data_IF_865249788988
#
_entry.id   IF_865249788988
#
_cell.length_a   1.000
_cell.length_b   1.000
_cell.length_c   1.000
_cell.angle_alpha   90.00
_cell.angle_beta   90.00
_cell.angle_gamma   90.00
#
_symmetry.space_group_name_H-M   'P 1'
#
loop_
_entity.id
_entity.type
_entity.pdbx_description
1 polymer ?
#
# COMPACT_ATOMS: atom_id res chain seq x y z
N UNK A 1 36.41 14.54 0.42
CA UNK A 1 35.23 13.71 0.05
C UNK A 1 33.90 14.91 0.24
N UNK A 2 33.76 15.67 -0.77
CA UNK A 2 32.61 16.72 -0.94
C UNK A 2 31.34 15.71 -1.12
N UNK A 3 30.08 16.09 0.03
CA UNK A 3 29.16 15.61 -0.57
C UNK A 3 28.48 16.72 -1.07
N UNK A 4 28.40 16.89 -2.30
CA UNK A 4 27.46 17.69 -2.94
C UNK A 4 26.21 17.30 -3.24
N UNK A 5 24.60 17.10 -2.70
CA UNK A 5 23.69 17.08 -3.01
C UNK A 5 23.17 17.29 -4.56
N UNK A 6 22.31 16.21 -4.80
CA UNK A 6 21.20 17.44 -5.83
C UNK A 6 19.73 17.44 -5.83
N UNK A 7 19.83 18.74 -5.72
CA UNK A 7 18.25 19.13 -6.17
C UNK A 7 17.18 18.04 -6.54
N UNK A 8 16.02 18.71 -6.52
CA UNK A 8 14.65 18.44 -7.44
C UNK A 8 15.33 19.44 -8.63
N UNK A 9 15.43 18.59 -9.70
CA UNK A 9 15.53 19.98 -10.86
C UNK A 9 14.16 19.61 -11.90
N UNK A 10 13.38 20.77 -11.69
CA UNK A 10 12.60 20.76 -12.68
C UNK A 10 13.02 21.07 -13.79
N UNK A 11 12.53 20.25 -14.77
CA UNK A 11 13.26 20.40 -16.04
C UNK A 11 12.13 20.05 -17.03
N UNK A 12 11.86 21.52 -18.16
CA UNK A 12 11.24 21.56 -19.38
C UNK A 12 10.59 22.40 -19.46
N UNK A 13 10.19 23.76 -19.65
CA UNK A 13 9.51 24.53 -20.10
C UNK A 13 9.55 24.92 -21.61
N UNK A 14 9.01 24.40 -22.23
CA UNK A 14 8.80 24.37 -23.66
C UNK A 14 7.94 25.72 -24.15
N UNK A 15 8.54 26.90 -24.66
CA UNK A 15 7.26 28.19 -24.74
C UNK A 15 6.70 28.08 -26.10
N UNK A 16 5.46 27.61 -26.17
CA UNK A 16 4.73 27.64 -27.44
C UNK A 16 4.27 29.32 -27.35
N UNK A 17 4.73 30.05 -28.69
CA UNK A 17 4.03 31.25 -28.86
C UNK A 17 2.43 31.21 -29.99
N UNK A 18 1.33 31.68 -29.64
CA UNK A 18 0.31 32.45 -29.88
C UNK A 18 -0.02 33.48 -29.40
N UNK A 19 -0.16 34.21 -30.70
CA UNK A 19 -0.37 35.14 -29.95
C UNK A 19 -1.94 35.60 -30.08
N UNK A 20 -3.18 35.38 -29.42
CA UNK A 20 -4.27 36.08 -29.40
C UNK A 20 -4.78 36.96 -27.72
N UNK A 21 -5.60 37.98 -28.11
CA UNK A 21 -5.78 38.48 -26.86
C UNK A 21 -5.85 37.74 -25.31
N UNK A 22 -4.99 38.32 -24.50
CA UNK A 22 -5.36 38.15 -22.91
C UNK A 22 -5.56 39.24 -21.91
N UNK A 23 -6.77 38.76 -21.39
CA UNK A 23 -7.12 39.76 -20.03
C UNK A 23 -5.99 39.13 -19.22
N UNK A 24 -5.00 40.17 -18.79
CA UNK A 24 -4.19 39.75 -17.57
C UNK A 24 -5.28 39.52 -16.78
N UNK A 25 -4.11 38.21 -16.20
CA UNK A 25 -4.71 37.31 -14.77
C UNK A 25 -5.54 36.29 -14.63
N UNK A 26 -6.40 36.03 -15.32
CA UNK A 26 -7.37 34.70 -15.63
C UNK A 26 -6.54 33.55 -15.46
N UNK A 27 -5.18 33.21 -16.34
CA UNK A 27 -4.74 32.12 -16.41
C UNK A 27 -3.35 32.05 -16.02
N UNK A 28 -3.35 32.44 -14.10
CA UNK A 28 -2.59 31.56 -13.73
C UNK A 28 -2.49 30.43 -14.09
N UNK A 29 -1.61 29.63 -15.01
CA UNK A 29 -1.73 28.33 -15.21
C UNK A 29 -1.30 27.37 -14.56
N UNK A 30 -1.81 26.70 -13.22
CA UNK A 30 -0.93 25.89 -12.51
C UNK A 30 -0.22 24.97 -13.35
N UNK A 31 0.87 24.67 -13.29
CA UNK A 31 1.89 23.73 -13.85
C UNK A 31 1.20 22.57 -14.16
N UNK A 32 0.74 21.78 -15.07
CA UNK A 32 0.24 20.69 -14.94
C UNK A 32 1.80 19.99 -15.05
N UNK A 33 1.82 18.68 -14.26
CA UNK A 33 2.91 18.25 -14.00
C UNK A 33 3.21 17.05 -15.09
N UNK A 34 3.51 17.31 -16.14
CA UNK A 34 3.72 16.19 -17.40
C UNK A 34 4.46 14.56 -16.47
N UNK A 35 5.49 14.63 -15.64
CA UNK A 35 6.14 13.80 -15.53
C UNK A 35 6.23 13.72 -13.83
N UNK A 36 6.38 12.79 -13.40
CA UNK A 36 6.83 12.72 -11.80
C UNK A 36 7.87 10.63 -11.76
N UNK A 37 8.70 11.23 -10.52
CA UNK A 37 9.39 10.39 -10.19
C UNK A 37 9.55 9.73 -9.29
N UNK A 38 9.69 8.74 -9.58
CA UNK A 38 9.47 7.42 -8.30
C UNK A 38 10.54 7.72 -7.85
N UNK A 39 10.58 7.40 -6.26
CA UNK A 39 11.50 7.24 -5.08
C UNK A 39 12.12 5.60 -5.52
N UNK A 40 11.65 4.92 -5.77
CA UNK A 40 12.21 3.41 -5.70
C UNK A 40 12.81 2.86 -6.90
N UNK A 41 12.38 3.13 -8.20
CA UNK A 41 12.87 3.31 -9.29
C UNK A 41 13.60 4.06 -10.24
N UNK A 42 14.03 5.43 -9.04
CA UNK A 42 14.66 6.50 -9.67
C UNK A 42 14.43 6.80 -11.12
N UNK A 43 13.42 6.31 -11.83
CA UNK A 43 12.93 6.89 -12.74
C UNK A 43 11.68 7.91 -13.28
N UNK A 44 11.64 9.01 -14.30
CA UNK A 44 10.99 9.97 -14.63
C UNK A 44 10.12 9.02 -15.24
N UNK A 45 8.69 9.49 -14.60
CA UNK A 45 7.43 8.13 -15.79
C UNK A 45 5.98 9.10 -15.56
N UNK A 46 5.49 8.96 -16.98
CA UNK A 46 3.93 10.29 -16.80
C UNK A 46 3.46 9.47 -15.81
N UNK A 47 2.52 10.70 -15.73
CA UNK A 47 1.27 10.64 -14.73
C UNK A 47 0.50 9.41 -14.42
N UNK A 48 0.35 8.56 -15.80
CA UNK A 48 -0.38 7.28 -15.68
C UNK A 48 0.51 6.17 -14.97
N UNK A 49 1.64 6.55 -14.75
CA UNK A 49 2.28 5.52 -14.18
C UNK A 49 2.34 5.22 -12.59
N UNK A 50 1.38 6.95 -12.26
CA UNK A 50 1.20 6.55 -10.74
C UNK A 50 -0.69 6.62 -10.22
N UNK A 51 -0.46 6.27 -9.29
CA UNK A 51 -2.20 6.36 -9.09
C UNK A 51 -2.59 7.91 -8.60
N UNK A 52 -4.25 8.38 -9.28
CA UNK A 52 -4.76 9.33 -8.79
C UNK A 52 -4.32 9.66 -7.43
N UNK A 53 -4.39 9.48 -6.58
CA UNK A 53 -3.80 9.93 -5.19
C UNK A 53 -2.61 10.18 -5.02
N UNK A 54 -1.57 10.16 -5.67
CA UNK A 54 -0.13 10.03 -5.45
C UNK A 54 -0.18 11.52 -6.40
N UNK A 55 -0.32 11.12 -7.86
CA UNK A 55 -0.24 12.99 -8.65
C UNK A 55 -1.21 13.82 -7.68
N UNK A 56 -1.97 14.12 -7.11
CA UNK A 56 -2.93 14.88 -6.36
C UNK A 56 -1.98 15.14 -4.93
N UNK A 57 -0.81 14.21 -4.42
CA UNK A 57 -0.29 14.43 -3.13
C UNK A 57 1.23 15.58 -4.37
N UNK A 58 1.33 15.34 -5.20
CA UNK A 58 2.35 15.83 -5.98
C UNK A 58 2.02 17.37 -6.57
N UNK A 59 0.89 17.54 -7.15
CA UNK A 59 0.37 18.30 -7.51
C UNK A 59 0.26 19.74 -6.47
N UNK A 60 0.54 20.66 -6.34
CA UNK A 60 0.04 22.29 -5.59
C UNK A 60 -1.03 22.34 -5.64
N UNK A 61 -1.47 22.20 -3.98
CA UNK A 61 -2.29 22.28 -3.82
C UNK A 61 -2.88 23.95 -2.77
N UNK A 62 -3.39 24.91 -3.57
CA UNK A 62 -3.59 25.92 -3.41
C UNK A 62 -4.21 26.00 -1.58
N UNK A 63 -5.28 25.38 -1.80
CA UNK A 63 -6.04 25.33 0.03
C UNK A 63 -5.80 24.59 0.61
N UNK A 64 -4.66 23.90 0.49
CA UNK A 64 -3.73 23.29 1.45
C UNK A 64 -2.85 23.67 2.79
N UNK A 65 -2.77 24.17 3.88
CA UNK A 65 -2.05 24.31 4.78
C UNK A 65 -0.67 24.45 4.07
N UNK A 66 0.25 25.87 4.33
CA UNK A 66 1.45 26.05 3.73
C UNK A 66 2.51 24.87 4.43
N UNK A 67 2.88 24.42 5.04
CA UNK A 67 3.01 23.31 5.69
C UNK A 67 2.92 21.83 4.26
N UNK A 68 1.82 21.68 3.63
CA UNK A 68 1.44 20.64 3.12
C UNK A 68 2.17 20.67 1.44
N UNK A 69 2.63 21.73 1.08
CA UNK A 69 3.43 22.30 -0.58
C UNK A 69 4.03 22.01 -0.01
N UNK A 70 5.22 22.88 1.05
CA UNK A 70 6.29 22.54 1.23
C UNK A 70 7.29 21.55 1.46
N UNK A 71 6.30 20.95 2.19
CA UNK A 71 7.14 19.26 2.26
C UNK A 71 7.24 18.43 0.63
N UNK A 72 8.60 18.00 0.99
CA UNK A 72 9.20 16.59 0.00
C UNK A 72 7.95 15.57 0.31
N UNK A 73 7.51 15.38 -1.26
CA UNK A 73 6.37 14.50 -1.18
C UNK A 73 7.11 13.27 -1.62
N UNK A 74 7.20 11.60 -0.82
CA UNK A 74 7.87 11.04 -1.26
C UNK A 74 6.55 10.22 -2.09
N UNK A 75 6.56 9.97 -3.51
CA UNK A 75 6.16 8.91 -4.58
C UNK A 75 6.64 7.83 -4.76
N UNK A 76 5.27 7.01 -5.85
CA UNK A 76 6.19 5.74 -5.61
C UNK A 76 5.06 5.29 -7.41
N UNK A 77 5.38 4.75 -8.15
CA UNK A 77 5.38 4.21 -9.39
C UNK A 77 4.26 3.21 -8.98
N UNK A 78 3.23 2.87 -9.92
CA UNK A 78 2.26 1.52 -9.74
C UNK A 78 2.75 0.54 -9.97
N UNK A 79 4.03 0.14 -10.28
CA UNK A 79 5.16 -1.09 -10.60
C UNK A 79 5.67 -1.49 -9.35
N UNK A 80 6.03 0.04 -8.49
CA UNK A 80 6.41 0.12 -7.27
C UNK A 80 5.86 -0.25 -6.23
N UNK A 81 4.97 0.11 -5.86
CA UNK A 81 3.63 0.13 -5.20
C UNK A 81 3.40 -1.23 -5.01
N UNK A 82 3.71 -2.43 -3.58
CA UNK A 82 2.97 -3.62 -3.50
C UNK A 82 2.20 -3.25 -3.30
N UNK A 83 1.18 -4.62 -4.49
CA UNK A 83 -0.17 -4.80 -4.86
C UNK A 83 -0.72 -5.26 -3.26
N UNK A 84 -1.86 -4.73 -2.85
CA UNK A 84 -2.50 -5.47 -1.95
C UNK A 84 -3.37 -6.88 -2.10
N UNK A 85 -2.78 -7.58 -0.60
CA UNK A 85 -2.91 -9.60 -1.25
C UNK A 85 -4.57 -9.72 -0.70
N UNK A 86 -5.09 -9.80 -1.97
CA UNK A 86 -6.20 -10.34 -1.98
C UNK A 86 -7.08 -11.42 -1.70
N UNK A 87 -6.04 -12.41 -1.65
CA UNK A 87 -6.34 -13.76 -1.21
C UNK A 87 -4.79 -14.38 -0.78
N UNK A 88 -4.89 -15.38 0.02
CA UNK A 88 -4.20 -15.91 1.17
C UNK A 88 -4.04 -17.90 0.71
N UNK A 89 -3.32 -18.77 1.13
CA UNK A 89 -2.87 -20.01 1.02
C UNK A 89 -3.42 -20.48 2.45
N UNK A 90 -3.97 -21.02 2.56
CA UNK A 90 -4.26 -22.10 3.60
C UNK A 90 -2.92 -22.88 3.54
N UNK A 91 -2.39 -23.04 5.11
CA UNK A 91 -1.36 -23.99 5.37
C UNK A 91 -1.77 -25.27 5.23
N UNK A 92 -2.96 -25.75 5.97
CA UNK A 92 -3.35 -26.66 6.15
C UNK A 92 -3.98 -27.85 5.19
N UNK A 93 -5.11 -26.86 4.55
CA UNK A 93 -5.58 -27.57 3.21
C UNK A 93 -5.22 -27.02 2.12
N UNK A 94 -4.12 -25.94 1.44
CA UNK A 94 -3.54 -25.85 0.82
C UNK A 94 -4.00 -25.23 -0.56
N UNK A 95 -5.28 -24.21 -0.02
CA UNK A 95 -6.41 -23.52 -1.24
C UNK A 95 -6.59 -22.14 -0.63
N UNK A 96 -6.01 -22.07 -2.16
CA UNK A 96 -5.93 -20.19 -2.25
C UNK A 96 -7.39 -19.77 -2.14
N UNK A 97 -7.83 -19.18 -0.97
CA UNK A 97 -9.02 -18.11 -1.05
C UNK A 97 -9.11 -16.49 -0.38
N UNK A 98 -9.87 -15.98 -0.75
CA UNK A 98 -10.09 -14.63 -0.32
C UNK A 98 -9.61 -14.29 0.85
N UNK A 99 -9.52 -13.09 1.59
CA UNK A 99 -8.98 -12.39 3.01
C UNK A 99 -10.29 -13.02 4.21
N UNK A 100 -11.10 -12.85 3.69
CA UNK A 100 -12.94 -12.53 3.75
C UNK A 100 -13.26 -14.61 4.90
N UNK A 101 -12.20 -15.57 4.15
CA UNK A 101 -12.08 -16.45 4.67
C UNK A 101 -10.81 -16.73 5.97
N UNK A 102 -9.98 -15.95 6.32
CA UNK A 102 -9.15 -15.90 7.35
C UNK A 102 -9.48 -14.67 8.30
N UNK A 103 -8.80 -14.96 9.68
CA UNK A 103 -8.99 -14.38 10.49
C UNK A 103 -8.14 -12.71 10.23
N UNK A 104 -8.47 -11.48 10.74
CA UNK A 104 -7.78 -9.98 10.44
C UNK A 104 -6.50 -10.50 10.79
N UNK A 105 -6.10 -11.20 12.24
CA UNK A 105 -4.95 -11.42 12.66
C UNK A 105 -3.91 -12.31 11.96
N UNK A 106 -4.42 -13.23 11.14
CA UNK A 106 -3.69 -14.08 9.98
C UNK A 106 -3.21 -13.58 8.88
N UNK A 107 -3.84 -12.27 8.32
CA UNK A 107 -3.54 -11.62 7.38
C UNK A 107 -2.25 -11.40 7.05
N UNK A 108 -1.52 -11.04 7.86
CA UNK A 108 -0.21 -10.08 8.30
C UNK A 108 0.78 -11.07 7.89
N UNK A 109 0.63 -12.60 8.23
CA UNK A 109 1.11 -13.64 7.82
C UNK A 109 1.07 -14.32 7.76
N UNK A 110 1.26 -13.99 6.39
CA UNK A 110 0.16 -15.27 4.64
C UNK A 110 1.22 -16.35 4.42
N UNK A 111 2.50 -16.80 5.12
CA UNK A 111 2.75 -18.05 5.07
C UNK A 111 2.34 -19.06 6.13
N UNK A 112 1.99 -18.44 7.16
CA UNK A 112 1.52 -19.50 8.36
C UNK A 112 -0.34 -19.31 8.48
N UNK A 113 -1.08 -18.56 7.52
CA UNK A 113 -2.17 -18.75 7.75
C UNK A 113 -3.08 -19.43 7.51
N UNK A 114 -4.28 -19.40 8.63
CA UNK A 114 -4.97 -20.98 8.73
C UNK A 114 -6.41 -20.34 8.70
N UNK A 115 -7.27 -20.83 7.53
CA UNK A 115 -8.52 -20.43 6.75
C UNK A 115 -9.43 -21.32 8.47
N UNK A 116 -10.58 -20.04 8.59
CA UNK A 116 -11.37 -20.14 9.56
C UNK A 116 -12.22 -21.39 9.55
N UNK A 117 -11.94 -22.45 8.62
CA UNK A 117 -12.52 -23.75 8.87
C UNK A 117 -11.38 -25.00 9.66
N UNK A 118 -10.52 -24.65 8.63
CA UNK A 118 -9.25 -25.67 9.80
C UNK A 118 -9.52 -24.81 11.08
N UNK A 119 -9.23 -23.42 11.73
CA UNK A 119 -9.35 -23.39 12.88
C UNK A 119 -10.45 -24.15 13.54
N UNK A 120 -12.11 -23.82 13.13
CA UNK A 120 -12.92 -24.52 14.02
C UNK A 120 -12.91 -26.14 14.10
N UNK A 121 -12.68 -26.24 12.79
CA UNK A 121 -12.00 -28.13 12.99
C UNK A 121 -11.13 -28.48 13.84
N UNK A 122 -10.19 -27.76 13.94
CA UNK A 122 -9.30 -28.02 14.91
C UNK A 122 -9.74 -28.00 16.41
N UNK A 123 -10.19 -26.84 16.79
CA UNK A 123 -10.98 -26.14 18.05
C UNK A 123 -12.21 -27.48 18.43
N UNK A 124 -12.86 -28.22 17.76
CA UNK A 124 -13.52 -29.15 17.50
C UNK A 124 -13.03 -30.71 18.26
N UNK A 125 -11.99 -31.16 17.14
CA UNK A 125 -10.90 -31.90 17.89
C UNK A 125 -10.20 -32.07 19.10
N UNK A 126 -10.16 -30.92 19.20
CA UNK A 126 -8.90 -30.78 20.28
C UNK A 126 -9.84 -30.94 21.68
N UNK A 127 -11.25 -30.56 21.39
CA UNK A 127 -12.37 -30.10 22.90
C UNK A 127 -12.43 -32.16 23.57
N UNK A 128 -12.57 -32.78 22.14
CA UNK A 128 -12.60 -34.19 22.42
C UNK A 128 -11.69 -35.20 23.30
N UNK A 129 -10.37 -34.59 23.39
CA UNK A 129 -9.24 -34.90 23.48
C UNK A 129 -9.06 -35.24 25.20
N UNK A 130 -10.05 -34.69 25.67
CA UNK A 130 -9.81 -34.84 27.39
C UNK A 130 -10.63 -35.79 27.75
N UNK A 131 -9.91 -37.12 27.78
CA UNK A 131 -10.43 -38.40 28.74
C UNK A 131 -10.66 -37.61 29.91
N UNK A 132 -11.93 -38.34 30.50
CA UNK A 132 -12.15 -38.23 32.10
C UNK A 132 -11.24 -38.97 32.87
N UNK A 133 -10.40 -38.80 33.40
CA UNK A 133 -9.33 -39.18 34.42
C UNK A 133 -10.82 -40.45 35.43
N UNK A 134 -10.23 -41.47 34.64
CA UNK A 134 -10.89 -42.65 35.01
C UNK A 134 -9.79 -42.91 36.73
N UNK A 135 -10.44 -42.35 37.55
CA UNK A 135 -9.74 -42.61 39.04
C UNK A 135 -10.09 -44.18 39.10
N UNK A 136 -9.16 -44.65 39.05
CA UNK A 136 -8.90 -46.33 39.48
C UNK A 136 -8.92 -46.39 40.71
N UNK A 137 -9.97 -46.86 41.07
CA UNK A 137 -10.43 -47.29 42.60
C UNK A 137 -9.05 -48.53 42.71
N UNK A 138 -8.49 -48.25 43.92
CA UNK A 138 -7.30 -49.10 44.96
C UNK A 138 -7.41 -48.86 46.18
N UNK A 139 -8.63 -49.65 46.03
CA UNK A 139 -8.75 -50.56 48.01
C UNK A 139 -7.87 -50.42 49.51
N UNK A 140 -8.11 -50.99 50.40
CA UNK A 140 -7.81 -51.32 51.67
C UNK A 140 -8.34 -50.46 52.75
N UNK A 141 -9.63 -50.35 53.45
CA UNK A 141 -9.62 -51.34 54.72
C UNK A 141 -10.93 -51.72 55.03
#
# INVERSE_FOLDING_TARGET
MSRQGPAGRYNNVATGYNNSGSVSGANTQTEQLKTLRCVFCDMDKPLDAFSATQIQKATYNPYAPPSFNAKKKTISCKKCTPAQTTHLTCMICSKTMPLDKFAKSQRRNAEKARCIKCIKKREEEDVWASDPDTDSEDDYY
#
